data_IF_883378813975
#
_entry.id   IF_883378813975
#
_cell.length_a   1.000
_cell.length_b   1.000
_cell.length_c   1.000
_cell.angle_alpha   90.00
_cell.angle_beta   90.00
_cell.angle_gamma   90.00
#
_symmetry.space_group_name_H-M   'P 1'
#
loop_
_entity.id
_entity.type
_entity.pdbx_description
1 polymer ?
#
# COMPACT_ATOMS: atom_id res chain seq x y z
N UNK A 1 0.13 -14.37 -1.35
CA UNK A 1 -0.18 -13.33 -1.79
C UNK A 1 -1.41 -13.93 -2.94
N UNK A 2 -1.40 -14.50 -3.57
CA UNK A 2 -2.35 -14.96 -4.86
C UNK A 2 -3.64 -15.65 -4.75
N UNK A 3 -3.51 -16.09 -3.54
CA UNK A 3 -4.92 -16.13 -3.32
C UNK A 3 -5.46 -15.39 -2.63
N UNK A 4 -4.96 -14.43 -1.97
CA UNK A 4 -5.90 -13.15 -1.15
C UNK A 4 -6.12 -11.81 -2.57
N UNK A 5 -5.75 -11.71 -3.47
CA UNK A 5 -5.15 -10.44 -4.47
C UNK A 5 -6.57 -10.60 -5.25
N UNK A 6 -7.01 -11.23 -5.25
CA UNK A 6 -8.59 -10.84 -5.75
C UNK A 6 -9.67 -10.95 -4.98
N UNK A 7 -9.56 -11.34 -3.53
CA UNK A 7 -10.83 -10.49 -2.79
C UNK A 7 -10.57 -9.38 -2.16
N UNK A 8 -9.31 -8.42 -2.65
CA UNK A 8 -9.40 -6.85 -1.72
C UNK A 8 -10.34 -6.10 -2.73
N UNK A 9 -10.86 -6.82 -4.01
CA UNK A 9 -11.81 -5.50 -4.80
C UNK A 9 -13.45 -6.26 -4.09
N UNK A 10 -13.56 -7.13 -3.54
CA UNK A 10 -14.71 -7.07 -2.26
C UNK A 10 -14.55 -6.62 -1.59
N UNK A 11 -13.54 -6.54 -0.78
CA UNK A 11 -13.31 -5.59 0.65
C UNK A 11 -14.00 -4.02 0.58
N UNK A 12 -14.12 -3.88 2.09
CA UNK A 12 -14.66 -2.47 1.83
C UNK A 12 -13.67 -1.63 2.54
N UNK A 13 -12.35 -2.30 3.42
CA UNK A 13 -11.43 -1.22 3.65
C UNK A 13 -10.17 -1.77 3.86
N UNK A 14 -9.40 -1.56 2.93
CA UNK A 14 -7.98 -2.09 3.69
C UNK A 14 -7.29 -1.74 4.57
N UNK A 15 -6.73 -1.99 5.75
CA UNK A 15 -5.99 -1.66 7.27
C UNK A 15 -4.76 -2.17 6.84
N UNK A 16 -4.02 -1.25 6.15
CA UNK A 16 -1.98 -1.29 5.79
C UNK A 16 -2.12 -0.99 7.36
N UNK A 17 -0.97 -1.48 8.25
CA UNK A 17 -0.08 -0.78 9.36
C UNK A 17 1.44 -1.89 8.95
N UNK A 18 1.65 -0.19 9.37
CA UNK A 18 3.31 -0.62 9.28
C UNK A 18 4.32 -0.62 8.00
N UNK A 19 3.35 -1.69 6.73
CA UNK A 19 3.66 -1.43 5.39
C UNK A 19 3.86 -0.52 4.63
N UNK A 20 4.68 -0.41 3.60
CA UNK A 20 4.75 -0.04 2.49
C UNK A 20 4.82 -0.18 1.19
N UNK A 21 6.34 -0.62 1.21
CA UNK A 21 6.90 -1.12 -0.51
C UNK A 21 6.17 -2.59 -0.74
N UNK A 22 5.68 -3.19 -0.01
CA UNK A 22 4.92 -4.21 -0.20
C UNK A 22 3.27 -4.23 -0.71
N UNK A 23 2.26 -3.26 -0.78
CA UNK A 23 1.21 -2.54 -1.07
C UNK A 23 1.89 -1.39 -2.39
N UNK A 24 3.03 -1.29 -2.84
CA UNK A 24 3.20 0.20 -3.74
C UNK A 24 2.92 -0.10 -4.81
N UNK A 25 1.77 0.08 -5.96
CA UNK A 25 1.40 -0.19 -6.78
C UNK A 25 2.55 0.14 -8.31
N UNK A 26 3.21 0.65 -7.82
CA UNK A 26 4.24 0.94 -8.87
C UNK A 26 5.09 0.01 -9.04
N UNK A 27 5.54 -1.44 -8.04
CA UNK A 27 5.87 -2.05 -8.60
C UNK A 27 5.27 -3.54 -9.53
N UNK A 28 3.88 -2.82 -10.27
CA UNK A 28 2.83 -3.03 -11.14
C UNK A 28 3.16 -2.14 -12.37
N UNK A 29 2.80 -0.68 -11.82
CA UNK A 29 2.50 -0.28 -13.03
C UNK A 29 3.59 0.76 -13.73
N UNK A 30 5.04 0.59 -12.68
CA UNK A 30 6.06 1.89 -12.92
C UNK A 30 6.95 1.16 -13.56
N UNK A 31 7.61 1.28 -14.84
CA UNK A 31 8.34 0.11 -15.66
C UNK A 31 9.71 1.20 -14.84
N UNK A 32 11.10 0.70 -14.17
CA UNK A 32 12.41 1.31 -14.09
C UNK A 32 12.23 1.52 -12.81
N UNK A 33 10.77 1.23 -12.12
CA UNK A 33 10.69 1.29 -10.11
C UNK A 33 12.07 0.27 -9.53
N UNK A 34 12.55 0.69 -8.42
CA UNK A 34 13.48 -0.11 -7.69
C UNK A 34 12.58 -1.67 -7.66
N UNK A 35 11.45 -1.61 -7.52
CA UNK A 35 10.57 -2.46 -6.97
C UNK A 35 9.72 -3.00 -8.35
N UNK A 36 10.03 -2.82 -9.19
CA UNK A 36 8.94 -3.75 -10.81
C UNK A 36 9.31 -4.88 -10.86
N UNK A 37 7.82 -5.57 -10.74
CA UNK A 37 8.05 -7.10 -11.33
C UNK A 37 8.28 -7.33 -9.21
N UNK A 38 8.45 -7.04 -8.26
CA UNK A 38 7.94 -7.15 -6.85
C UNK A 38 6.19 -7.65 -6.81
N UNK A 39 6.36 -9.03 -6.44
CA UNK A 39 5.02 -9.66 -5.86
C UNK A 39 4.47 -8.42 -4.68
N UNK A 40 3.58 -8.01 -4.84
CA UNK A 40 2.98 -7.22 -4.02
C UNK A 40 1.51 -7.31 -3.44
N UNK A 41 0.65 -6.85 -2.58
CA UNK A 41 -0.50 -7.37 -2.32
C UNK A 41 -1.44 -6.00 -3.34
N UNK A 42 -2.56 -6.26 -3.46
CA UNK A 42 -3.48 -5.43 -4.45
C UNK A 42 -4.18 -4.42 -3.60
N UNK A 43 -4.00 -4.12 -2.25
CA UNK A 43 -4.48 -3.49 -1.45
C UNK A 43 -5.48 -1.72 -1.86
N UNK A 44 -4.88 -1.51 -3.07
CA UNK A 44 -5.23 -0.44 -3.68
C UNK A 44 -7.00 -0.67 -4.35
N UNK A 45 -6.80 -1.96 -4.72
CA UNK A 45 -8.48 -2.91 -5.39
C UNK A 45 -9.38 -2.50 -4.30
N UNK A 46 -8.71 -2.32 -2.77
CA UNK A 46 -10.38 -2.36 -1.86
C UNK A 46 -10.92 -0.86 -1.97
N UNK A 47 -12.35 -0.92 -1.66
CA UNK A 47 -12.94 0.54 -1.65
C UNK A 47 -12.50 1.54 -1.03
N UNK A 48 -12.01 1.33 0.03
CA UNK A 48 -11.18 2.54 1.32
C UNK A 48 -9.80 1.90 1.36
N UNK A 49 -8.97 2.67 1.95
CA UNK A 49 -7.32 2.26 2.36
C UNK A 49 -6.67 3.42 3.47
N UNK A 50 -7.08 2.35 4.63
CA UNK A 50 -6.21 2.87 5.67
C UNK A 50 -4.70 2.63 6.05
N UNK A 51 -3.90 3.95 5.80
CA UNK A 51 -2.44 3.73 6.12
C UNK A 51 -2.34 4.07 7.86
N UNK A 52 -1.58 3.16 7.99
CA UNK A 52 -0.83 3.34 9.94
C UNK A 52 0.14 3.38 10.07
N UNK A 53 0.76 4.51 10.01
CA UNK A 53 2.32 4.66 9.94
C UNK A 53 2.92 6.13 10.37
N UNK A 54 3.78 6.22 11.10
CA UNK A 54 4.49 7.78 11.54
C UNK A 54 4.35 8.52 10.90
N UNK A 55 4.40 9.24 10.05
CA UNK A 55 4.49 9.90 8.73
C UNK A 55 4.56 9.15 7.44
N UNK A 56 5.11 10.37 7.10
CA UNK A 56 4.95 10.06 4.94
C UNK A 56 6.55 9.10 4.44
N UNK A 57 7.39 9.06 5.34
CA UNK A 57 8.48 8.95 4.83
C UNK A 57 8.22 7.42 3.95
N UNK A 58 9.29 7.28 2.99
CA UNK A 58 9.61 6.15 1.82
C UNK A 58 9.50 4.71 3.11
N UNK A 59 9.50 3.47 2.20
CA UNK A 59 9.93 2.43 2.96
C UNK A 59 11.24 2.21 2.84
N UNK A 60 11.61 0.67 2.87
CA UNK A 60 13.00 0.18 2.30
C UNK A 60 13.72 0.91 1.02
N UNK A 61 12.93 1.06 -0.09
CA UNK A 61 13.09 1.00 -0.99
C UNK A 61 13.38 2.15 -2.09
N UNK A 62 12.77 2.78 -0.77
CA UNK A 62 13.32 4.81 -0.73
C UNK A 62 12.68 5.40 -1.52
N UNK A 63 11.55 4.80 -2.39
CA UNK A 63 10.97 5.43 -3.49
C UNK A 63 9.36 5.61 -2.24
N UNK A 64 8.62 6.92 -2.89
CA UNK A 64 7.75 7.13 -2.45
C UNK A 64 6.20 5.92 -2.74
N UNK A 65 5.42 6.05 -2.27
CA UNK A 65 4.01 5.32 -2.81
C UNK A 65 2.95 6.03 -3.13
N UNK A 66 2.56 5.94 -4.17
CA UNK A 66 0.96 6.67 -4.81
C UNK A 66 -0.17 6.37 -4.15
N UNK A 67 -0.19 5.16 -3.61
CA UNK A 67 -1.34 4.53 -3.00
C UNK A 67 -2.04 5.76 -1.99
N UNK A 68 -0.38 6.45 -0.78
CA UNK A 68 -0.81 7.35 0.58
C UNK A 68 -1.38 8.55 -0.38
N UNK A 69 -1.33 8.52 -1.65
CA UNK A 69 -2.04 10.34 -2.30
C UNK A 69 -3.56 9.30 -2.98
N UNK A 70 -4.04 8.46 -2.61
CA UNK A 70 -4.84 8.11 -4.03
C UNK A 70 -6.36 8.93 -3.11
N UNK A 71 -7.45 8.70 -3.87
CA UNK A 71 -8.69 9.61 -3.26
C UNK A 71 -9.59 8.68 -2.00
N UNK A 72 -8.77 7.50 -2.04
CA UNK A 72 -9.88 6.78 -1.18
C UNK A 72 -8.88 6.11 0.16
N UNK A 73 -8.07 6.99 0.07
CA UNK A 73 -6.92 6.68 1.00
C UNK A 73 -7.05 7.68 1.92
N UNK A 74 -6.57 7.08 3.42
CA UNK A 74 -6.88 7.67 4.56
C UNK A 74 -5.81 7.64 4.81
N UNK A 75 -4.69 8.36 5.44
CA UNK A 75 -3.35 8.49 6.54
C UNK A 75 -4.06 8.47 7.74
N UNK A 76 -3.56 7.70 8.36
CA UNK A 76 -3.71 7.49 10.24
C UNK A 76 -2.43 7.71 11.05
N UNK A 77 -1.87 8.58 11.09
CA UNK A 77 -0.57 9.36 11.68
C UNK A 77 0.13 8.62 13.59
N UNK A 78 0.75 7.47 13.56
CA UNK A 78 0.42 6.70 14.79
C UNK A 78 1.80 5.52 14.79
N UNK A 79 1.89 5.27 16.10
CA UNK A 79 2.66 4.35 16.27
C UNK A 79 1.73 3.02 16.11
N UNK A 80 1.82 1.97 15.60
CA UNK A 80 1.42 0.50 15.43
C UNK A 80 0.88 -0.36 16.21
N UNK A 81 1.42 -0.03 17.77
CA UNK A 81 0.98 -0.69 18.60
C UNK A 81 0.07 0.22 19.35
N UNK A 82 0.30 1.79 19.81
CA UNK A 82 -0.48 2.63 20.27
C UNK A 82 -1.85 3.45 19.63
#
# INVERSE_FOLDING_TARGET
MDQVNDDFKNADVALIIGANDVVNPAARSTPGSPIYGMPILNADQAKNVIFMKRSMRPGFAGIDNELMYGPHTVMFFGDAKD
#
